data_IF_881612575506
#
_entry.id   IF_881612575506
#
_cell.length_a   1.000
_cell.length_b   1.000
_cell.length_c   1.000
_cell.angle_alpha   90.00
_cell.angle_beta   90.00
_cell.angle_gamma   90.00
#
_symmetry.space_group_name_H-M   'P 1'
#
loop_
_entity.id
_entity.type
_entity.pdbx_description
1 polymer ?
#
# COMPACT_ATOMS: atom_id res chain seq x y z
N UNK A 1 -41.84 -8.18 24.07
CA UNK A 1 -40.94 -8.97 24.31
C UNK A 1 -40.16 -8.67 23.24
N UNK A 2 -39.04 -7.94 23.80
CA UNK A 2 -38.00 -7.45 22.57
C UNK A 2 -36.48 -8.29 23.34
N UNK A 3 -35.83 -8.55 22.10
CA UNK A 3 -34.59 -9.18 21.62
C UNK A 3 -33.58 -8.39 21.67
N UNK A 4 -32.70 -8.13 22.68
CA UNK A 4 -31.81 -7.31 22.88
C UNK A 4 -30.34 -8.36 21.75
N UNK A 5 -29.50 -7.45 21.18
CA UNK A 5 -28.53 -8.05 20.24
C UNK A 5 -27.50 -8.60 21.27
N UNK A 6 -26.54 -9.97 21.26
CA UNK A 6 -25.53 -10.24 21.91
C UNK A 6 -24.18 -8.92 21.39
N UNK A 7 -23.06 -8.21 22.00
CA UNK A 7 -22.29 -7.61 21.80
C UNK A 7 -21.24 -8.75 21.81
N UNK A 8 -20.93 -9.10 20.32
CA UNK A 8 -19.50 -9.94 20.24
C UNK A 8 -18.54 -9.02 21.23
N UNK A 9 -18.40 -9.29 21.68
CA UNK A 9 -16.52 -9.08 23.18
C UNK A 9 -15.76 -9.50 21.87
N UNK A 10 -15.05 -8.26 21.15
CA UNK A 10 -13.60 -8.37 20.37
C UNK A 10 -13.00 -9.27 21.56
N UNK A 11 -12.34 -10.56 21.68
CA UNK A 11 -11.55 -11.41 22.73
C UNK A 11 -10.04 -10.72 22.64
N UNK A 12 -9.82 -9.60 23.21
CA UNK A 12 -8.49 -8.98 23.68
C UNK A 12 -7.65 -10.30 24.04
N UNK A 13 -6.82 -10.37 23.76
CA UNK A 13 -5.56 -11.85 24.43
C UNK A 13 -5.74 -12.21 26.09
N UNK A 14 -5.92 -13.13 26.34
CA UNK A 14 -5.79 -13.16 27.69
C UNK A 14 -4.44 -12.76 28.56
N UNK A 15 -4.25 -11.89 29.35
CA UNK A 15 -3.35 -11.66 30.25
C UNK A 15 -2.58 -12.79 30.97
N UNK A 16 -1.61 -13.26 30.20
CA UNK A 16 -1.57 -15.14 31.12
C UNK A 16 0.44 -14.06 31.83
N UNK A 17 0.61 -15.33 32.80
CA UNK A 17 1.66 -15.37 33.73
C UNK A 17 2.31 -15.94 33.02
N UNK A 18 4.04 -15.37 33.23
CA UNK A 18 4.98 -16.09 33.09
C UNK A 18 5.35 -17.30 33.51
N UNK A 19 4.85 -17.17 34.82
CA UNK A 19 5.03 -18.38 35.67
C UNK A 19 4.01 -19.72 35.31
N UNK A 20 3.33 -19.14 34.71
CA UNK A 20 2.08 -20.57 34.59
C UNK A 20 1.89 -21.81 34.39
N UNK A 21 3.82 -21.75 33.35
CA UNK A 21 4.10 -23.02 33.13
C UNK A 21 3.27 -23.46 31.67
N UNK A 22 2.86 -22.73 30.82
CA UNK A 22 1.63 -22.95 29.74
C UNK A 22 2.47 -21.98 28.53
N UNK A 23 2.55 -22.47 27.98
CA UNK A 23 3.06 -22.49 26.52
C UNK A 23 2.54 -20.91 25.72
N UNK A 24 2.59 -19.52 26.03
CA UNK A 24 1.97 -18.45 25.17
C UNK A 24 1.31 -18.75 23.55
N UNK A 25 0.21 -18.11 23.23
CA UNK A 25 -0.33 -18.21 21.77
C UNK A 25 0.29 -16.64 21.41
N UNK A 26 -0.23 -16.59 20.07
CA UNK A 26 -0.18 -15.38 19.28
C UNK A 26 -1.16 -14.51 20.19
N UNK A 27 -0.88 -13.61 20.10
CA UNK A 27 -2.24 -12.47 20.71
C UNK A 27 -1.91 -12.47 22.39
N UNK A 28 -1.31 -13.18 23.11
CA UNK A 28 -0.99 -13.22 24.42
C UNK A 28 -0.28 -12.31 24.79
N UNK A 29 -1.01 -11.40 26.19
CA UNK A 29 -0.23 -10.32 26.69
C UNK A 29 0.71 -10.97 27.61
N UNK A 30 2.05 -11.59 27.97
CA UNK A 30 2.44 -11.99 29.00
C UNK A 30 2.98 -10.91 30.21
N UNK A 31 2.95 -10.87 31.10
CA UNK A 31 2.66 -9.99 32.63
C UNK A 31 3.65 -10.39 33.31
N UNK A 32 5.28 -10.06 33.32
CA UNK A 32 6.27 -10.21 34.58
C UNK A 32 6.13 -9.39 35.26
N UNK A 33 5.52 -10.08 36.82
CA UNK A 33 5.26 -8.90 37.88
C UNK A 33 6.80 -8.85 38.78
N UNK A 34 7.73 -8.92 38.37
CA UNK A 34 9.09 -9.16 39.11
C UNK A 34 9.93 -7.70 38.39
N UNK A 35 9.69 -7.62 37.21
CA UNK A 35 10.64 -6.61 36.31
C UNK A 35 10.46 -4.83 36.72
N UNK A 36 11.05 -4.19 37.18
CA UNK A 36 11.37 -2.55 37.19
C UNK A 36 11.93 -1.84 36.25
N UNK A 37 12.08 -3.03 35.19
CA UNK A 37 13.12 -2.49 33.81
C UNK A 37 11.80 -2.84 32.77
N UNK A 38 11.19 -1.71 32.15
CA UNK A 38 9.91 -2.00 31.03
C UNK A 38 10.75 -3.25 29.90
N UNK A 39 9.79 -4.11 29.78
CA UNK A 39 10.29 -4.99 28.70
C UNK A 39 10.88 -4.67 27.36
N UNK A 40 12.04 -4.49 26.91
CA UNK A 40 12.51 -3.90 25.77
C UNK A 40 11.27 -4.62 25.28
N UNK A 41 9.98 -3.94 23.86
CA UNK A 41 9.70 -4.55 22.98
C UNK A 41 10.27 -5.60 22.44
N UNK A 42 9.71 -6.75 22.40
CA UNK A 42 9.75 -7.81 21.76
C UNK A 42 9.24 -7.51 20.07
N UNK A 43 10.19 -6.61 19.13
CA UNK A 43 10.21 -6.69 18.29
C UNK A 43 10.19 -7.65 17.84
N UNK A 44 8.95 -9.13 18.03
CA UNK A 44 9.61 -9.52 16.68
C UNK A 44 10.12 -9.78 15.21
N UNK A 45 11.20 -10.81 14.94
CA UNK A 45 11.36 -10.85 13.74
C UNK A 45 10.32 -10.75 12.68
N UNK A 46 9.51 -9.84 13.02
CA UNK A 46 8.54 -9.13 11.87
C UNK A 46 9.23 -8.85 10.60
N UNK A 47 9.91 -10.00 9.88
CA UNK A 47 10.14 -9.40 8.16
C UNK A 47 8.95 -8.99 8.05
N UNK A 48 8.90 -7.94 7.30
CA UNK A 48 7.72 -8.00 6.46
C UNK A 48 7.42 -8.83 5.28
N UNK A 49 6.63 -9.87 5.77
CA UNK A 49 6.46 -10.05 4.71
C UNK A 49 6.19 -9.58 2.96
N UNK A 50 6.53 -10.14 2.17
CA UNK A 50 6.62 -9.39 0.96
C UNK A 50 4.68 -9.55 1.05
N UNK A 51 4.18 -8.79 0.33
CA UNK A 51 2.51 -8.58 -0.04
C UNK A 51 2.45 -9.80 -1.52
N UNK A 52 3.15 -11.04 -1.08
CA UNK A 52 3.19 -12.38 -1.70
C UNK A 52 1.98 -12.90 -1.92
N UNK A 53 1.24 -12.26 -2.80
CA UNK A 53 0.06 -13.11 -3.78
C UNK A 53 0.95 -13.99 -4.77
N UNK A 54 0.03 -15.12 -4.51
CA UNK A 54 0.51 -16.43 -5.72
C UNK A 54 0.51 -16.47 -7.21
N UNK A 55 0.47 -15.48 -7.67
CA UNK A 55 -0.01 -15.04 -8.66
C UNK A 55 1.31 -14.00 -9.37
N UNK A 56 2.18 -14.07 -10.49
CA UNK A 56 3.32 -13.61 -11.48
C UNK A 56 3.18 -11.98 -11.38
N UNK A 57 3.99 -10.92 -11.02
CA UNK A 57 3.87 -9.34 -10.68
C UNK A 57 3.08 -9.18 -12.01
N UNK A 58 2.89 -9.42 -13.10
CA UNK A 58 2.55 -8.71 -14.38
C UNK A 58 3.37 -7.67 -15.09
N UNK A 59 2.92 -6.64 -15.57
CA UNK A 59 3.77 -6.34 -16.15
C UNK A 59 3.80 -5.07 -15.71
N UNK A 60 3.65 -5.13 -14.36
CA UNK A 60 4.29 -3.96 -13.67
C UNK A 60 4.94 -3.58 -12.92
N UNK A 61 6.18 -2.61 -12.78
CA UNK A 61 6.85 -2.81 -11.96
C UNK A 61 7.17 -2.58 -10.84
N UNK A 62 7.51 -2.73 -9.79
CA UNK A 62 7.88 -3.17 -8.20
C UNK A 62 7.56 -2.42 -7.25
N UNK A 63 7.83 -0.88 -7.56
CA UNK A 63 7.88 0.52 -7.11
C UNK A 63 6.75 0.80 -7.43
N UNK A 64 5.80 0.75 -8.90
CA UNK A 64 4.29 1.00 -8.81
C UNK A 64 3.37 0.37 -8.04
N UNK A 65 3.95 -1.06 -8.32
CA UNK A 65 2.97 -2.38 -7.86
C UNK A 65 2.78 -1.94 -6.34
N UNK A 66 3.50 -1.84 -5.55
CA UNK A 66 3.80 -1.76 -3.85
C UNK A 66 3.25 -0.42 -3.43
N UNK A 67 3.27 0.48 -4.33
CA UNK A 67 2.80 1.64 -4.12
C UNK A 67 1.08 1.18 -4.10
N UNK A 68 1.10 1.11 -5.18
CA UNK A 68 -0.84 0.89 -5.27
C UNK A 68 -1.22 -0.29 -3.91
N UNK A 69 -0.39 -1.12 -3.58
CA UNK A 69 -1.11 -2.35 -2.76
C UNK A 69 -1.02 -1.73 -1.60
N UNK A 70 0.09 -1.45 -1.42
CA UNK A 70 -0.25 -0.73 -0.38
C UNK A 70 -1.22 0.04 0.54
N UNK A 71 -1.64 0.97 -0.41
CA UNK A 71 -3.14 1.88 -0.19
C UNK A 71 -4.46 1.16 -0.99
N UNK A 72 -4.12 -0.01 -1.26
CA UNK A 72 -5.29 -0.88 -2.07
C UNK A 72 -6.29 -0.97 -0.68
N UNK A 73 -7.65 -0.47 -1.03
CA UNK A 73 -8.55 -1.19 0.77
C UNK A 73 -8.77 -2.87 0.64
N UNK A 74 -8.74 -3.15 -0.74
CA UNK A 74 -9.10 -4.65 -0.79
C UNK A 74 -7.98 -5.54 -0.75
N UNK A 75 -8.13 -6.76 0.63
CA UNK A 75 -7.08 -7.41 0.40
C UNK A 75 -7.69 -8.81 -0.23
N UNK A 76 -7.71 -8.83 -1.59
CA UNK A 76 -8.11 -9.92 -2.60
C UNK A 76 -8.27 -11.16 -2.28
N UNK A 77 -7.04 -12.02 -2.05
CA UNK A 77 -6.55 -13.57 -0.62
C UNK A 77 -7.72 -13.56 -0.18
N UNK A 78 -8.49 -12.71 0.60
CA UNK A 78 -9.29 -12.22 1.92
C UNK A 78 -10.75 -12.43 1.42
N UNK A 79 -11.32 -12.63 0.00
CA UNK A 79 -12.11 -12.39 -0.07
C UNK A 79 -13.20 -13.94 -0.61
N UNK A 80 -14.26 -14.23 -0.17
CA UNK A 80 -15.09 -14.83 -0.28
C UNK A 80 -14.87 -15.21 -1.98
N UNK A 81 -15.24 -16.02 -2.33
CA UNK A 81 -15.16 -16.60 -4.25
C UNK A 81 -15.95 -16.20 -4.89
N UNK A 82 -17.48 -15.43 -4.49
CA UNK A 82 -18.32 -15.28 -4.99
C UNK A 82 -18.02 -13.28 -4.87
N UNK A 83 -17.48 -12.73 -3.81
CA UNK A 83 -16.56 -11.72 -3.95
C UNK A 83 -15.82 -11.52 -4.91
N UNK A 84 -15.11 -12.31 -5.28
CA UNK A 84 -14.04 -12.22 -6.05
C UNK A 84 -14.60 -11.83 -7.22
N UNK A 85 -14.22 -10.23 -7.45
CA UNK A 85 -14.28 -9.87 -9.25
C UNK A 85 -13.19 -9.86 -10.15
N UNK A 86 -12.77 -10.08 -11.28
CA UNK A 86 -11.59 -9.66 -12.42
C UNK A 86 -10.64 -8.59 -11.76
N UNK A 87 -9.77 -9.36 -11.41
CA UNK A 87 -8.50 -8.79 -10.78
C UNK A 87 -8.36 -7.84 -12.25
N UNK A 88 -7.89 -6.69 -11.83
CA UNK A 88 -7.12 -5.81 -12.69
C UNK A 88 -5.97 -5.51 -12.86
N UNK A 89 -4.46 -5.73 -13.17
CA UNK A 89 -2.97 -5.17 -13.74
C UNK A 89 -2.94 -4.81 -14.92
N UNK A 90 -2.93 -3.57 -15.24
CA UNK A 90 -3.02 -3.32 -16.86
C UNK A 90 -1.38 -2.25 -16.69
N UNK A 91 -0.84 -2.04 -18.13
CA UNK A 91 -0.20 -0.74 -18.06
C UNK A 91 -1.06 0.00 -18.86
N UNK A 92 -0.97 1.27 -19.18
CA UNK A 92 -1.57 2.28 -20.40
C UNK A 92 -0.27 3.02 -20.84
N UNK A 93 -0.64 3.75 -22.37
CA UNK A 93 0.50 3.91 -22.66
C UNK A 93 1.54 4.04 -22.64
N UNK A 94 3.14 4.65 -22.90
CA UNK A 94 4.36 3.89 -23.07
C UNK A 94 5.15 5.52 -22.14
N UNK A 95 6.28 5.03 -22.14
CA UNK A 95 7.51 6.10 -21.71
C UNK A 95 7.13 7.39 -20.92
N UNK A 96 7.24 8.37 -20.61
CA UNK A 96 6.79 9.57 -20.24
C UNK A 96 5.18 9.58 -19.85
N UNK A 97 4.46 8.88 -20.46
CA UNK A 97 3.09 8.90 -20.33
C UNK A 97 2.44 7.58 -19.98
N UNK A 98 3.24 6.58 -19.27
CA UNK A 98 2.93 5.09 -18.80
C UNK A 98 2.01 5.41 -17.47
N UNK A 99 0.92 4.98 -17.36
CA UNK A 99 0.06 5.19 -16.29
C UNK A 99 0.08 3.27 -15.51
N UNK A 100 -0.41 2.96 -14.33
CA UNK A 100 -0.43 1.08 -14.28
C UNK A 100 -1.68 2.01 -13.50
N UNK A 101 -2.37 0.59 -13.60
CA UNK A 101 -4.28 0.49 -12.76
C UNK A 101 -3.61 -1.05 -12.11
N UNK A 102 -3.97 -0.64 -10.83
CA UNK A 102 -4.74 -2.10 -10.13
C UNK A 102 -6.50 -2.22 -10.01
N UNK A 103 -7.00 -3.46 -9.71
CA UNK A 103 -8.58 -3.24 -9.20
C UNK A 103 -7.91 -2.76 -7.29
N UNK A 104 -9.19 -1.86 -7.50
CA UNK A 104 -9.57 -1.89 -5.87
C UNK A 104 -10.78 -1.97 -5.45
N UNK A 105 -11.44 -2.74 -5.42
CA UNK A 105 -12.61 -3.32 -5.41
C UNK A 105 -13.44 -2.96 -6.07
N UNK A 106 -14.81 -3.24 -6.23
CA UNK A 106 -15.83 -3.55 -7.73
C UNK A 106 -15.96 -2.26 -8.35
N UNK A 107 -15.88 -1.27 -7.13
CA UNK A 107 -16.30 -0.01 -8.18
C UNK A 107 -14.96 1.12 -8.19
N UNK A 108 -13.83 0.29 -7.76
CA UNK A 108 -12.62 1.00 -7.81
C UNK A 108 -11.15 0.64 -8.42
N UNK A 109 -10.56 1.61 -9.19
CA UNK A 109 -9.00 0.97 -9.10
C UNK A 109 -8.02 1.99 -8.79
N UNK A 110 -6.97 1.62 -8.06
CA UNK A 110 -6.09 2.31 -7.85
C UNK A 110 -4.98 2.56 -9.44
N UNK A 111 -4.79 4.07 -9.29
CA UNK A 111 -3.50 4.20 -10.54
C UNK A 111 -2.30 4.60 -9.98
N UNK A 112 -1.12 4.23 -10.64
CA UNK A 112 -0.01 5.09 -10.48
C UNK A 112 0.69 5.63 -11.82
N UNK A 113 1.73 6.61 -11.53
CA UNK A 113 2.36 7.42 -12.63
C UNK A 113 3.71 7.36 -11.91
N UNK A 114 4.79 6.62 -12.44
CA UNK A 114 6.30 6.67 -11.79
C UNK A 114 6.86 7.93 -12.03
N UNK A 115 7.32 8.40 -11.17
CA UNK A 115 7.99 9.88 -11.24
C UNK A 115 9.54 9.83 -11.68
N UNK A 116 10.00 8.75 -10.55
CA UNK A 116 11.35 9.12 -10.84
C UNK A 116 12.01 8.17 -9.93
N UNK A 117 13.44 8.29 -9.88
CA UNK A 117 14.26 7.15 -8.76
C UNK A 117 15.71 8.55 -7.96
N UNK A 118 15.31 7.69 -6.78
CA UNK A 118 16.85 8.39 -6.46
C UNK A 118 18.12 7.68 -6.31
N UNK A 119 19.32 8.15 -5.97
CA UNK A 119 20.85 7.43 -5.96
C UNK A 119 20.35 6.45 -4.85
N UNK A 120 19.79 6.71 -3.68
CA UNK A 120 20.06 5.51 -3.13
C UNK A 120 19.02 4.42 -3.55
N UNK A 121 18.26 4.49 -4.87
CA UNK A 121 17.12 3.45 -5.31
C UNK A 121 15.78 3.10 -4.52
N UNK A 122 15.45 4.51 -4.14
CA UNK A 122 13.78 4.66 -3.93
C UNK A 122 13.20 5.34 -5.04
N UNK A 123 12.18 4.41 -5.22
CA UNK A 123 11.53 4.45 -6.54
C UNK A 123 10.36 5.40 -6.36
N UNK A 124 10.01 6.50 -6.88
CA UNK A 124 8.55 7.82 -6.59
C UNK A 124 7.77 7.08 -7.77
N UNK A 125 6.29 7.25 -6.74
CA UNK A 125 5.31 7.56 -7.51
C UNK A 125 4.17 8.31 -7.38
N UNK A 126 3.55 8.86 -8.18
CA UNK A 126 2.44 9.28 -7.85
C UNK A 126 0.99 8.32 -7.91
N UNK A 127 0.15 8.09 -6.67
CA UNK A 127 -0.78 7.59 -6.71
C UNK A 127 -2.33 8.14 -6.56
N UNK A 128 -3.54 7.45 -7.07
CA UNK A 128 -4.56 7.97 -6.67
C UNK A 128 -5.64 7.05 -7.17
N UNK A 129 -6.57 7.35 -6.25
CA UNK A 129 -8.21 5.86 -6.49
C UNK A 129 -8.53 6.64 -7.39
N UNK A 130 -8.87 6.44 -8.72
CA UNK A 130 -10.33 6.61 -9.42
C UNK A 130 -11.26 5.65 -9.97
N UNK A 131 -12.44 5.88 -10.45
CA UNK A 131 -13.66 5.00 -10.83
C UNK A 131 -12.65 3.95 -11.43
N UNK A 132 -13.50 2.59 -11.31
CA UNK A 132 -13.42 1.17 -12.08
C UNK A 132 -12.77 1.81 -13.94
N UNK A 133 -14.17 2.48 -13.89
CA UNK A 133 -14.78 3.23 -15.53
C UNK A 133 -13.44 3.75 -16.19
N UNK A 134 -12.89 4.27 -15.58
CA UNK A 134 -11.57 5.40 -15.72
C UNK A 134 -10.13 4.51 -16.81
N UNK A 135 -10.32 2.88 -15.90
CA UNK A 135 -8.95 2.36 -16.66
C UNK A 135 -9.47 2.37 -17.90
N UNK A 136 -10.34 2.04 -18.66
CA UNK A 136 -11.27 1.92 -19.83
C UNK A 136 -10.84 3.00 -20.83
N UNK A 137 -10.96 4.48 -20.19
CA UNK A 137 -10.70 5.46 -20.97
C UNK A 137 -8.92 5.65 -20.97
N UNK A 138 -8.12 4.67 -19.91
CA UNK A 138 -6.86 5.21 -20.48
C UNK A 138 -6.26 4.57 -21.82
N UNK A 139 -6.74 3.47 -22.02
CA UNK A 139 -6.43 2.85 -23.31
C UNK A 139 -6.09 3.92 -24.12
N UNK A 140 -6.74 5.07 -24.20
CA UNK A 140 -7.25 5.98 -25.27
C UNK A 140 -6.23 7.29 -25.19
N UNK A 141 -5.95 7.45 -23.71
CA UNK A 141 -5.22 8.27 -23.15
C UNK A 141 -5.02 8.31 -22.18
N UNK A 142 -3.67 8.82 -21.17
CA UNK A 142 -3.21 8.28 -20.05
C UNK A 142 -3.07 9.90 -19.70
N UNK A 143 -3.00 11.19 -20.46
CA UNK A 143 -3.12 12.52 -19.58
C UNK A 143 -3.58 12.84 -18.33
N UNK A 144 -4.90 12.84 -18.54
CA UNK A 144 -5.78 12.92 -17.59
C UNK A 144 -6.23 11.42 -16.88
N UNK A 145 -5.44 10.60 -16.43
CA UNK A 145 -5.56 9.98 -15.25
C UNK A 145 -6.04 10.10 -14.29
N UNK A 146 -5.54 11.32 -13.72
CA UNK A 146 -5.45 11.68 -12.49
C UNK A 146 -6.57 12.57 -12.19
N UNK A 147 -7.66 12.98 -13.20
CA UNK A 147 -8.13 14.35 -13.16
C UNK A 147 -9.31 13.91 -12.51
N UNK A 148 -9.80 12.39 -12.21
CA UNK A 148 -10.81 12.67 -11.10
C UNK A 148 -10.30 11.58 -10.07
N UNK A 149 -9.20 11.67 -10.26
CA UNK A 149 -8.52 10.75 -8.76
C UNK A 149 -9.31 11.50 -7.31
N UNK A 150 -8.80 10.39 -6.30
CA UNK A 150 -9.17 10.88 -4.87
C UNK A 150 -7.57 9.83 -4.09
N UNK A 151 -7.45 10.52 -2.79
CA UNK A 151 -6.65 10.15 -2.12
C UNK A 151 -5.05 9.94 -3.01
N UNK A 152 -4.72 11.06 -3.78
CA UNK A 152 -3.06 11.83 -4.84
C UNK A 152 -2.45 11.95 -3.17
N UNK A 153 -1.53 11.04 -3.68
CA UNK A 153 -0.27 10.55 -2.69
C UNK A 153 1.01 10.53 -3.72
N UNK A 154 1.89 10.97 -3.34
CA UNK A 154 3.76 11.12 -3.59
C UNK A 154 3.83 9.99 -2.70
N UNK A 155 4.42 8.82 -3.27
CA UNK A 155 4.90 7.65 -2.55
C UNK A 155 6.43 7.56 -2.46
N UNK A 156 6.92 7.16 -1.69
CA UNK A 156 8.54 6.23 -1.75
C UNK A 156 8.48 4.92 -1.75
N UNK A 157 9.12 4.21 -2.30
CA UNK A 157 9.57 2.68 -2.33
C UNK A 157 10.51 2.27 -2.27
N UNK A 158 11.42 2.31 -0.98
CA UNK A 158 12.75 1.20 -1.22
C UNK A 158 12.47 0.07 -0.95
N UNK A 159 13.44 -0.65 -1.93
CA UNK A 159 13.33 -2.47 -2.12
C UNK A 159 14.66 -2.61 -1.72
N UNK A 160 14.55 -3.62 -0.82
CA UNK A 160 15.61 -4.59 -0.50
C UNK A 160 15.37 -5.59 -1.11
N UNK A 161 16.64 -5.69 -2.16
CA UNK A 161 16.62 -6.94 -2.96
C UNK A 161 17.13 -8.64 -1.84
N UNK A 162 17.73 -8.04 -0.46
CA UNK A 162 18.37 -9.19 -0.21
C UNK A 162 17.17 -9.68 0.90
N UNK A 163 16.28 -9.28 1.03
CA UNK A 163 14.76 -9.87 2.02
C UNK A 163 14.05 -9.46 1.20
N UNK A 164 13.32 -9.62 0.07
CA UNK A 164 12.49 -9.12 -0.93
C UNK A 164 11.51 -8.18 -0.24
N UNK A 165 11.25 -7.72 0.61
CA UNK A 165 11.01 -6.51 1.44
C UNK A 165 10.90 -4.94 0.55
N UNK A 166 9.66 -4.52 0.39
CA UNK A 166 9.41 -3.12 0.29
C UNK A 166 8.95 -2.48 1.70
N UNK A 167 9.53 -1.00 1.69
CA UNK A 167 9.26 -0.36 2.28
C UNK A 167 8.38 1.06 1.78
N UNK A 168 6.82 1.08 1.61
CA UNK A 168 6.51 2.02 1.88
C UNK A 168 6.24 3.34 2.03
N UNK A 169 5.96 4.48 1.68
CA UNK A 169 6.26 5.69 2.85
C UNK A 169 5.87 6.91 1.91
N UNK A 170 4.98 7.76 2.22
CA UNK A 170 4.45 8.71 2.14
C UNK A 170 5.46 9.95 2.22
N UNK A 171 5.78 10.35 0.73
CA UNK A 171 6.19 11.99 0.63
C UNK A 171 5.60 12.56 0.57
N UNK A 172 4.58 12.86 0.50
CA UNK A 172 3.29 13.99 -0.16
C UNK A 172 1.96 13.91 -0.05
N UNK A 173 1.21 14.57 0.06
CA UNK A 173 -0.40 14.46 -0.08
C UNK A 173 -0.55 15.46 -0.54
N UNK A 174 -1.81 15.31 -1.24
CA UNK A 174 -2.29 16.20 -2.63
C UNK A 174 -3.89 16.37 -2.19
N UNK A 175 -4.65 17.82 -1.97
CA UNK A 175 -6.01 17.60 -2.39
C UNK A 175 -6.80 17.60 -3.14
N UNK A 176 -6.13 17.48 -4.52
CA UNK A 176 -6.54 18.34 -5.53
C UNK A 176 -5.08 18.06 -6.65
N UNK A 177 -6.19 17.37 -7.50
CA UNK A 177 -4.96 17.64 -9.01
C UNK A 177 -3.53 18.94 -9.35
N UNK A 178 -4.36 20.09 -9.14
CA UNK A 178 -3.75 21.43 -9.47
C UNK A 178 -2.93 21.68 -8.37
N UNK A 179 -2.71 20.59 -7.28
CA UNK A 179 -1.45 21.43 -6.23
C UNK A 179 -0.28 20.08 -6.64
N UNK A 180 -0.74 19.59 -7.76
CA UNK A 180 0.32 18.67 -8.07
C UNK A 180 1.38 19.11 -9.28
N UNK A 181 2.73 19.06 -8.95
CA UNK A 181 3.72 19.42 -10.22
C UNK A 181 3.24 18.79 -11.35
N UNK A 182 3.73 19.78 -11.82
CA UNK A 182 3.46 19.20 -13.75
C UNK A 182 4.12 18.17 -13.96
N UNK A 183 5.50 18.25 -13.62
CA UNK A 183 6.33 17.14 -13.70
C UNK A 183 6.20 15.65 -13.36
N UNK A 184 5.24 15.86 -11.97
CA UNK A 184 4.77 14.69 -11.40
C UNK A 184 3.83 14.16 -12.44
N UNK A 185 2.99 14.33 -13.42
CA UNK A 185 1.87 14.30 -13.93
C UNK A 185 2.24 13.55 -15.30
N UNK A 186 1.59 12.41 -15.82
CA UNK A 186 1.79 11.71 -16.96
C UNK A 186 2.00 12.76 -18.33
N UNK A 187 3.06 12.62 -18.82
CA UNK A 187 3.98 13.59 -19.91
C UNK A 187 5.23 14.21 -19.21
N UNK A 188 5.02 14.33 -17.65
CA UNK A 188 6.46 14.57 -17.08
C UNK A 188 7.38 13.59 -17.37
N UNK A 189 8.94 14.28 -17.29
CA UNK A 189 9.97 13.03 -17.60
C UNK A 189 10.41 12.16 -16.13
N UNK A 190 10.57 11.28 -16.57
CA UNK A 190 11.12 10.47 -15.36
C UNK A 190 12.50 11.23 -14.72
N UNK A 191 12.58 11.76 -13.34
CA UNK A 191 13.62 12.14 -12.83
C UNK A 191 14.40 11.15 -12.14
N UNK A 192 16.09 11.72 -12.48
CA UNK A 192 16.90 10.97 -11.12
C UNK A 192 17.25 11.80 -10.33
N UNK A 193 16.52 12.03 -8.95
CA UNK A 193 16.78 12.59 -7.82
C UNK A 193 18.37 12.26 -7.20
N UNK A 194 19.11 13.48 -7.06
CA UNK A 194 20.38 13.70 -6.37
C UNK A 194 20.22 12.68 -4.81
N UNK A 195 18.92 13.24 -4.37
CA UNK A 195 18.94 12.35 -2.52
C UNK A 195 17.34 12.11 -2.93
N UNK A 196 17.01 11.38 -1.83
CA UNK A 196 15.22 11.30 -1.08
C UNK A 196 14.83 12.02 -1.04
N UNK A 197 13.58 12.69 -1.27
CA UNK A 197 12.85 13.33 -1.27
C UNK A 197 12.18 13.42 0.23
N UNK A 198 12.12 14.57 0.39
CA UNK A 198 11.68 14.71 2.41
C UNK A 198 10.38 14.42 2.40
N UNK A 199 10.42 13.23 3.69
CA UNK A 199 8.83 13.33 4.10
C UNK A 199 7.89 14.42 4.44
N UNK A 200 6.98 14.80 4.23
CA UNK A 200 6.20 15.91 4.12
C UNK A 200 5.84 15.31 5.42
N UNK A 201 5.40 16.49 6.74
CA UNK A 201 4.84 16.30 7.80
C UNK A 201 3.82 16.54 7.80
N UNK A 202 2.24 16.17 7.27
CA UNK A 202 1.42 16.47 7.36
C UNK A 202 0.58 16.64 8.80
#
# INVERSE_FOLDING_TARGET
>A
MSKEPKDNEHEWGEAVSSSSGDRPKPGDIILDNDSLIAPEPLVGADQSTPLQEDEPEGNIPPGALWAMKDRRHIQWHLLPHDERHDRVREVFGSGDLTVYGIDDGKHHAMVAHLIGESSSGVTYALIGRVDRSVLATLASSTKDAFATAKELTLVGVAQEESIQSSNVFDVDRYDAIDEIPESYLPGGHYETFSRDLEIAIG
#
